data_IF_989541904156
#
_entry.id   IF_989541904156
#
_cell.length_a   1.000
_cell.length_b   1.000
_cell.length_c   1.000
_cell.angle_alpha   90.00
_cell.angle_beta   90.00
_cell.angle_gamma   90.00
#
_symmetry.space_group_name_H-M   'P 1'
#
loop_
_entity.id
_entity.type
_entity.pdbx_description
1 polymer ?
#
# COMPACT_ATOMS: atom_id res chain seq x y z
N UNK A 1 3.67 -7.02 -23.63
CA UNK A 1 4.62 -5.67 -24.04
C UNK A 1 4.87 -4.84 -23.07
N UNK A 2 6.25 -4.97 -23.01
CA UNK A 2 7.26 -4.46 -21.84
C UNK A 2 6.61 -2.76 -22.08
N UNK A 3 5.57 -1.98 -21.24
CA UNK A 3 5.23 -0.54 -21.00
C UNK A 3 6.40 -0.14 -20.26
N UNK A 4 7.57 0.13 -20.97
CA UNK A 4 8.45 1.13 -20.59
C UNK A 4 7.80 2.04 -19.87
N UNK A 5 8.32 2.20 -18.23
CA UNK A 5 8.34 3.39 -17.72
C UNK A 5 9.50 3.64 -18.28
N UNK A 6 10.26 5.59 -18.74
CA UNK A 6 11.57 5.60 -19.49
C UNK A 6 12.27 5.56 -18.89
N UNK A 7 12.44 4.86 -17.78
CA UNK A 7 13.54 4.26 -16.76
C UNK A 7 14.03 3.43 -16.75
N UNK A 8 15.33 2.68 -16.72
CA UNK A 8 15.89 1.71 -16.63
C UNK A 8 15.70 1.22 -15.26
N UNK A 9 14.41 0.14 -14.79
CA UNK A 9 14.75 -0.50 -13.22
C UNK A 9 14.99 -1.73 -12.93
N UNK A 10 15.86 -1.83 -12.29
CA UNK A 10 16.32 -3.25 -11.59
C UNK A 10 16.02 -3.59 -10.06
N UNK A 11 15.38 -4.55 -9.73
CA UNK A 11 14.63 -5.08 -8.98
C UNK A 11 15.04 -6.29 -8.25
N UNK A 12 15.87 -6.41 -7.12
CA UNK A 12 16.01 -7.74 -6.67
C UNK A 12 15.11 -8.16 -4.96
N UNK A 13 14.85 -9.28 -4.80
CA UNK A 13 14.14 -10.00 -3.95
C UNK A 13 15.70 -9.83 -2.22
N UNK A 14 15.07 -9.17 -1.49
CA UNK A 14 15.33 -9.40 -0.18
C UNK A 14 15.57 -10.69 0.37
N UNK A 15 16.65 -11.23 0.90
CA UNK A 15 16.87 -12.34 1.61
C UNK A 15 16.02 -12.61 3.03
N UNK A 16 15.38 -11.35 3.54
CA UNK A 16 14.14 -11.20 4.86
C UNK A 16 13.10 -11.34 3.87
N UNK A 17 12.42 -12.24 4.72
CA UNK A 17 11.12 -12.56 4.99
C UNK A 17 10.19 -11.78 5.84
N UNK A 18 9.11 -11.09 5.64
CA UNK A 18 8.44 -10.34 6.70
C UNK A 18 7.03 -10.73 6.81
N UNK A 19 6.35 -11.42 7.49
CA UNK A 19 5.18 -11.27 7.74
C UNK A 19 3.81 -10.58 7.21
N UNK A 20 3.36 -10.73 6.23
CA UNK A 20 1.94 -9.90 6.06
C UNK A 20 0.84 -10.54 5.19
N UNK A 21 -0.49 -10.63 5.57
CA UNK A 21 -1.72 -11.39 4.82
C UNK A 21 -1.39 -11.51 3.21
N UNK A 22 -0.33 -10.04 2.86
CA UNK A 22 0.03 -10.28 1.20
C UNK A 22 0.23 -8.82 1.10
N UNK A 23 0.90 -8.71 -0.36
CA UNK A 23 1.15 -7.42 -0.69
C UNK A 23 2.91 -7.60 -1.08
N UNK A 24 3.55 -6.50 -1.00
CA UNK A 24 4.90 -6.30 -1.32
C UNK A 24 5.03 -4.90 -0.55
N UNK A 25 6.10 -5.17 0.31
CA UNK A 25 6.93 -3.68 0.35
C UNK A 25 8.17 -3.65 -0.69
N UNK A 26 8.57 -2.21 -1.39
CA UNK A 26 9.23 -1.98 -1.99
C UNK A 26 10.18 -0.95 -1.26
N UNK A 27 11.53 -1.14 -1.33
CA UNK A 27 12.51 0.15 -1.35
C UNK A 27 13.64 -0.31 -1.92
N UNK A 28 14.58 1.66 -1.61
CA UNK A 28 15.51 1.56 -2.55
C UNK A 28 16.79 1.19 -1.82
N UNK A 29 17.95 0.97 -2.18
CA UNK A 29 18.90 0.26 -2.17
C UNK A 29 19.45 0.30 -1.12
N UNK A 30 19.48 2.34 -0.80
CA UNK A 30 19.67 2.93 0.16
C UNK A 30 18.84 2.67 1.13
N UNK A 31 17.65 2.44 0.71
CA UNK A 31 17.14 2.61 2.26
C UNK A 31 16.27 3.98 3.08
N UNK A 32 16.62 4.79 1.81
CA UNK A 32 15.88 6.33 1.77
C UNK A 32 14.34 6.41 2.01
N UNK A 33 13.60 5.62 0.59
CA UNK A 33 12.34 5.39 0.85
C UNK A 33 11.77 4.14 0.57
N UNK A 34 10.51 4.04 1.17
CA UNK A 34 10.35 3.12 1.34
C UNK A 34 8.64 3.05 0.85
N UNK A 35 8.13 2.29 0.05
CA UNK A 35 6.85 2.04 -0.03
C UNK A 35 5.96 0.84 0.50
N UNK A 36 5.00 0.65 1.40
CA UNK A 36 4.52 -0.08 1.65
C UNK A 36 3.18 -0.46 1.19
N UNK A 37 3.27 -1.26 0.49
CA UNK A 37 1.50 -1.58 -0.74
C UNK A 37 1.02 -3.30 0.22
N UNK A 38 1.50 -3.35 1.30
CA UNK A 38 0.99 -4.55 1.89
C UNK A 38 -0.65 -4.16 1.99
N UNK A 39 -1.44 -5.59 1.68
CA UNK A 39 -3.24 -5.34 2.10
C UNK A 39 -3.16 -4.55 3.56
N UNK A 40 -2.85 -5.09 4.21
CA UNK A 40 -2.85 -4.24 5.32
C UNK A 40 -2.73 -2.88 5.52
N UNK A 41 -1.81 -2.21 5.15
CA UNK A 41 -1.34 -0.86 4.80
C UNK A 41 -2.68 -0.08 3.68
N UNK A 42 -3.15 -0.88 2.75
CA UNK A 42 -3.92 -0.54 1.34
C UNK A 42 -4.84 -0.64 2.24
N UNK A 43 -5.53 -1.32 3.12
CA UNK A 43 -7.04 -1.14 3.51
C UNK A 43 -6.89 -0.46 4.38
N UNK A 44 -5.92 0.17 5.35
CA UNK A 44 -5.73 1.35 6.08
C UNK A 44 -6.29 2.67 5.91
N UNK A 45 -5.45 2.69 4.43
CA UNK A 45 -5.65 3.98 3.85
C UNK A 45 -6.64 4.27 2.85
N UNK A 46 -7.78 2.86 2.69
CA UNK A 46 -8.89 2.61 1.98
C UNK A 46 -10.13 3.55 3.34
N UNK A 47 -9.42 2.59 4.62
CA UNK A 47 -10.63 2.83 5.55
C UNK A 47 -10.67 4.36 6.55
N UNK A 48 -9.59 5.01 6.11
CA UNK A 48 -9.62 6.40 6.38
C UNK A 48 -10.44 7.37 5.53
N UNK A 49 -10.62 6.81 4.17
CA UNK A 49 -11.08 7.53 3.23
C UNK A 49 -12.81 7.29 3.31
N UNK A 50 -13.30 6.21 3.70
CA UNK A 50 -14.19 5.46 3.71
C UNK A 50 -15.31 5.56 5.23
N UNK A 51 -14.43 6.53 6.10
CA UNK A 51 -14.92 6.29 7.14
C UNK A 51 -16.49 7.09 7.67
N UNK A 52 -16.10 8.04 6.48
CA UNK A 52 -17.19 9.03 6.29
C UNK A 52 -18.51 8.77 6.15
N UNK A 53 -18.21 7.61 5.53
CA UNK A 53 -19.33 7.60 4.49
C UNK A 53 -20.37 6.51 4.75
N UNK A 54 -19.27 5.62 5.67
CA UNK A 54 -19.46 4.45 6.62
C UNK A 54 -20.43 5.11 7.89
N UNK A 55 -19.94 6.09 8.80
CA UNK A 55 -20.56 6.15 9.79
C UNK A 55 -21.92 6.83 9.15
N UNK A 56 -22.22 7.64 8.10
CA UNK A 56 -23.08 7.95 7.46
C UNK A 56 -24.50 6.74 7.07
N UNK A 57 -24.04 5.62 6.88
CA UNK A 57 -24.66 4.75 6.70
C UNK A 57 -25.21 4.33 8.15
N UNK A 58 -23.97 3.97 8.74
CA UNK A 58 -24.04 2.94 10.05
C UNK A 58 -25.24 4.19 11.34
N UNK A 59 -24.96 5.23 11.31
CA UNK A 59 -25.38 6.34 12.11
C UNK A 59 -26.35 6.86 11.48
N UNK A 60 -27.02 7.70 10.20
CA UNK A 60 -27.75 8.06 9.56
C UNK A 60 -27.19 9.79 9.58
N UNK A 61 -27.46 10.97 9.02
CA UNK A 61 -26.74 12.55 9.55
C UNK A 61 -27.29 12.84 10.92
N UNK A 62 -27.67 12.44 11.60
CA UNK A 62 -27.50 12.61 12.84
C UNK A 62 -27.06 12.66 13.99
N UNK A 63 -25.39 13.29 13.07
CA UNK A 63 -23.99 13.91 14.16
C UNK A 63 -24.16 15.39 13.81
#
# INVERSE_FOLDING_TARGET
AKNRTGRDVYLTLTDKTMQFLGGVVVRDLEKHVEVDNTLETKLSRLKENVRVDVAKILFGDRI
#
